data_IF_177909382997
#
_entry.id   IF_177909382997
#
_cell.length_a   1.000
_cell.length_b   1.000
_cell.length_c   1.000
_cell.angle_alpha   90.00
_cell.angle_beta   90.00
_cell.angle_gamma   90.00
#
_symmetry.space_group_name_H-M   'P 1'
#
loop_
_entity.id
_entity.type
_entity.pdbx_description
1 polymer ?
#
# COMPACT_ATOMS: atom_id res chain seq x y z
N UNK A 1 10.33 -43.12 44.33
CA UNK A 1 9.61 -41.83 43.55
C UNK A 1 10.56 -40.39 43.29
N UNK A 2 11.12 -40.28 42.41
CA UNK A 2 11.25 -38.95 42.16
C UNK A 2 10.84 -37.81 40.96
N UNK A 3 9.95 -36.97 41.31
CA UNK A 3 9.45 -36.25 40.15
C UNK A 3 10.37 -35.52 39.61
N UNK A 4 10.31 -35.82 37.94
CA UNK A 4 11.48 -35.17 37.03
C UNK A 4 11.12 -33.81 37.21
N UNK A 5 11.93 -32.96 37.57
CA UNK A 5 11.44 -31.29 37.13
C UNK A 5 11.47 -31.10 35.44
N UNK A 6 10.72 -30.92 34.92
CA UNK A 6 10.46 -30.95 33.57
C UNK A 6 11.36 -29.83 33.18
N UNK A 7 12.49 -29.88 32.65
CA UNK A 7 12.67 -28.11 31.80
C UNK A 7 12.14 -27.80 30.94
N UNK A 8 11.76 -26.84 31.10
CA UNK A 8 10.93 -25.92 29.83
C UNK A 8 11.65 -25.49 29.03
N UNK A 9 11.17 -26.11 27.38
CA UNK A 9 12.14 -25.68 26.24
C UNK A 9 12.31 -24.52 26.04
N UNK A 10 13.36 -23.57 25.30
CA UNK A 10 13.35 -22.50 25.08
C UNK A 10 12.49 -22.11 24.20
N UNK A 11 11.99 -21.41 24.18
CA UNK A 11 11.17 -20.33 23.80
C UNK A 11 11.89 -19.66 22.98
N UNK A 12 11.99 -19.71 21.15
CA UNK A 12 12.77 -18.46 20.98
C UNK A 12 12.31 -17.17 21.63
N UNK A 13 13.20 -16.28 21.95
CA UNK A 13 13.24 -14.82 22.09
C UNK A 13 12.59 -14.39 21.16
N UNK A 14 11.86 -13.91 20.83
CA UNK A 14 11.15 -13.22 19.51
C UNK A 14 11.51 -11.37 20.57
N UNK A 15 12.56 -10.89 20.10
CA UNK A 15 13.03 -9.21 20.39
C UNK A 15 11.85 -9.29 20.40
N UNK A 16 11.35 -8.22 21.50
CA UNK A 16 10.17 -7.19 21.79
C UNK A 16 10.52 -5.86 20.80
N UNK A 17 8.99 -5.69 19.80
CA UNK A 17 9.48 -4.53 18.75
C UNK A 17 10.26 -3.68 19.25
N UNK A 18 11.14 -3.44 19.14
CA UNK A 18 12.32 -2.21 19.72
C UNK A 18 10.63 -0.92 18.49
N UNK A 19 10.40 -0.70 19.99
CA UNK A 19 9.88 0.72 20.02
C UNK A 19 10.56 1.47 18.72
N UNK A 20 10.44 1.82 17.54
CA UNK A 20 11.23 2.27 16.90
C UNK A 20 10.76 3.95 17.10
N UNK A 21 11.31 4.66 17.70
CA UNK A 21 11.10 5.62 18.43
C UNK A 21 11.39 7.17 16.66
N UNK A 22 11.65 6.43 16.09
CA UNK A 22 11.49 6.91 14.60
C UNK A 22 10.55 7.23 13.83
N UNK A 23 9.77 6.22 14.12
CA UNK A 23 8.61 5.62 13.25
C UNK A 23 7.50 6.93 13.58
N UNK A 24 7.15 7.65 12.76
CA UNK A 24 5.84 8.39 12.81
C UNK A 24 4.93 8.37 11.25
N UNK A 25 3.49 7.58 11.60
CA UNK A 25 2.48 7.81 10.88
C UNK A 25 2.70 8.68 10.13
N UNK A 26 2.19 9.93 10.54
CA UNK A 26 1.93 11.13 9.29
C UNK A 26 3.01 12.32 8.95
N UNK A 27 4.63 11.90 10.34
CA UNK A 27 5.40 12.96 9.59
C UNK A 27 5.35 13.02 8.15
N UNK A 28 5.40 14.28 7.87
CA UNK A 28 5.85 14.59 6.15
C UNK A 28 7.07 14.37 5.67
N UNK A 29 7.82 14.28 4.73
CA UNK A 29 9.43 13.44 4.17
C UNK A 29 9.56 14.86 4.36
N UNK A 30 10.99 15.34 4.64
CA UNK A 30 11.79 16.35 4.41
C UNK A 30 12.04 16.47 2.61
N UNK A 31 12.39 17.40 2.60
CA UNK A 31 12.78 17.85 1.76
C UNK A 31 14.03 16.97 0.62
N UNK A 32 14.70 16.56 1.86
CA UNK A 32 16.14 15.79 1.06
C UNK A 32 15.48 13.73 1.10
N UNK A 33 14.78 13.76 1.57
CA UNK A 33 13.54 12.57 1.74
C UNK A 33 12.74 12.17 0.62
N UNK A 34 12.00 13.39 0.08
CA UNK A 34 11.26 13.46 -0.86
C UNK A 34 12.07 13.36 -2.14
N UNK A 35 13.20 14.56 -2.24
CA UNK A 35 14.04 14.36 -3.71
C UNK A 35 14.74 12.85 -4.03
N UNK A 36 15.04 12.06 -2.58
CA UNK A 36 16.11 11.11 -2.80
C UNK A 36 14.83 9.75 -3.55
N UNK A 37 13.63 10.27 -3.17
CA UNK A 37 12.40 9.05 -3.26
C UNK A 37 11.96 9.38 -4.68
N UNK A 38 11.78 10.06 -5.00
CA UNK A 38 11.68 11.04 -6.54
C UNK A 38 12.53 10.42 -7.52
N UNK A 39 13.46 10.21 -6.85
CA UNK A 39 14.76 9.43 -8.67
C UNK A 39 14.91 7.88 -8.08
N UNK A 40 14.22 6.92 -7.20
CA UNK A 40 13.99 6.17 -7.61
C UNK A 40 13.07 5.18 -8.14
N UNK A 41 13.31 4.20 -8.82
CA UNK A 41 12.32 3.75 -9.88
C UNK A 41 11.03 3.25 -9.13
N UNK A 42 9.78 3.17 -10.06
CA UNK A 42 8.59 2.16 -10.02
C UNK A 42 8.65 1.48 -11.93
N UNK A 43 7.82 0.57 -11.37
CA UNK A 43 7.71 -0.15 -12.34
C UNK A 43 6.28 0.16 -13.15
N UNK A 44 5.98 0.37 -13.97
CA UNK A 44 4.31 0.40 -14.48
C UNK A 44 3.96 -0.46 -15.23
N UNK A 45 2.81 -1.06 -15.74
CA UNK A 45 1.85 -2.31 -15.63
C UNK A 45 2.83 -2.71 -17.29
N UNK A 46 3.38 -1.95 -17.95
CA UNK A 46 4.20 -2.29 -19.38
C UNK A 46 5.24 -2.73 -19.13
N UNK A 47 5.65 -2.73 -17.48
CA UNK A 47 7.49 -3.48 -17.17
C UNK A 47 8.52 -2.16 -17.21
N UNK A 48 7.98 -0.93 -18.16
CA UNK A 48 8.90 0.22 -18.24
C UNK A 48 9.44 0.62 -16.50
N UNK A 49 10.55 1.08 -16.31
CA UNK A 49 11.15 1.81 -15.13
C UNK A 49 10.64 3.22 -15.33
N UNK A 50 10.26 3.82 -14.18
CA UNK A 50 10.08 5.26 -14.55
C UNK A 50 10.92 6.42 -13.27
N UNK A 51 11.21 6.99 -13.15
CA UNK A 51 11.29 7.83 -11.68
C UNK A 51 10.38 7.94 -10.94
N UNK A 52 10.22 7.91 -10.08
CA UNK A 52 8.70 7.57 -8.78
C UNK A 52 8.47 9.46 -8.79
N UNK A 53 9.09 10.12 -8.58
CA UNK A 53 8.97 11.81 -9.59
C UNK A 53 8.00 12.28 -10.37
N UNK A 54 8.17 11.61 -11.57
CA UNK A 54 7.42 11.83 -12.14
C UNK A 54 6.05 11.48 -12.48
N UNK A 55 5.36 10.41 -11.16
CA UNK A 55 4.24 10.23 -10.96
C UNK A 55 3.28 11.58 -10.34
N UNK A 56 3.93 12.90 -10.07
CA UNK A 56 3.62 13.60 -9.14
C UNK A 56 4.19 15.17 -9.52
N UNK A 57 5.45 15.32 -10.34
CA UNK A 57 6.12 16.57 -10.75
C UNK A 57 4.97 17.84 -11.28
N UNK A 58 4.04 16.91 -12.14
CA UNK A 58 3.08 18.05 -13.17
C UNK A 58 1.61 18.45 -12.53
N UNK A 59 1.56 17.69 -11.81
CA UNK A 59 0.16 17.75 -11.08
C UNK A 59 0.01 17.00 -9.75
N UNK A 60 -0.86 17.70 -8.41
CA UNK A 60 -1.40 17.07 -7.34
C UNK A 60 -1.78 15.71 -7.29
N UNK A 61 -0.58 14.83 -6.66
CA UNK A 61 -1.09 13.39 -6.45
C UNK A 61 -1.48 12.72 -5.60
N UNK A 62 -2.78 11.76 -5.25
CA UNK A 62 -2.92 10.88 -4.11
C UNK A 62 -1.95 9.47 -4.87
N UNK A 63 -0.94 9.09 -4.10
CA UNK A 63 -0.04 8.25 -3.70
C UNK A 63 -0.62 6.74 -2.98
N UNK A 64 -1.23 5.93 -3.27
CA UNK A 64 -1.36 5.02 -2.26
C UNK A 64 -0.27 3.45 -2.81
N UNK A 65 0.11 3.55 -1.71
CA UNK A 65 0.91 2.32 -1.43
C UNK A 65 0.14 1.24 -1.05
N UNK A 66 -0.16 0.10 -1.35
CA UNK A 66 -0.73 -1.45 -1.10
C UNK A 66 0.40 -1.86 -0.67
N UNK A 67 -0.22 -2.77 0.51
CA UNK A 67 0.44 -3.82 1.06
C UNK A 67 1.27 -5.12 0.02
N UNK A 68 0.23 -5.31 -0.48
CA UNK A 68 0.83 -6.74 -1.83
C UNK A 68 -0.70 -6.91 -2.50
N UNK A 69 -0.38 -7.57 -4.17
CA UNK A 69 -1.41 -7.73 -4.65
C UNK A 69 -2.50 -9.08 -4.10
N UNK A 70 -2.03 -9.82 -3.45
CA UNK A 70 -2.57 -11.12 -2.83
C UNK A 70 -3.19 -10.63 -1.79
N UNK A 71 -3.40 -9.60 -1.10
CA UNK A 71 -3.62 -9.02 0.39
C UNK A 71 -5.06 -8.60 0.35
N UNK A 72 -6.17 -9.17 0.59
CA UNK A 72 -7.27 -9.42 1.16
C UNK A 72 -7.88 -7.64 1.86
N UNK A 73 -7.01 -7.39 2.78
CA UNK A 73 -7.36 -6.32 3.22
C UNK A 73 -7.02 -4.87 2.19
N UNK A 74 -5.93 -4.96 1.13
CA UNK A 74 -5.91 -4.32 0.24
C UNK A 74 -7.00 -4.16 -0.61
N UNK A 75 -7.35 -5.44 -1.12
CA UNK A 75 -8.78 -5.76 -1.94
C UNK A 75 -9.75 -5.32 -1.64
N UNK A 76 -10.40 -5.20 -0.42
CA UNK A 76 -11.70 -4.12 0.56
C UNK A 76 -10.94 -2.80 0.15
N UNK A 77 -9.78 -2.43 0.01
CA UNK A 77 -9.24 -1.07 0.27
C UNK A 77 -9.46 -0.42 -1.57
N UNK A 78 -9.13 -1.74 -2.42
CA UNK A 78 -9.05 -0.71 -3.43
C UNK A 78 -10.85 -0.90 -4.35
N UNK A 79 -11.61 -2.34 -3.30
CA UNK A 79 -13.19 -1.92 -3.74
C UNK A 79 -13.56 -0.56 -3.49
N UNK A 80 -12.85 -0.01 -2.12
CA UNK A 80 -13.05 1.19 -1.38
C UNK A 80 -13.12 1.94 -2.70
N UNK A 81 -11.72 2.18 -3.29
CA UNK A 81 -11.43 2.97 -4.19
C UNK A 81 -12.20 3.45 -5.33
N UNK A 82 -12.68 1.63 -5.97
CA UNK A 82 -13.32 1.83 -7.02
C UNK A 82 -14.74 2.15 -6.85
N UNK A 83 -15.40 2.09 -5.79
CA UNK A 83 -16.64 2.60 -5.48
C UNK A 83 -17.46 3.94 -5.28
N UNK A 84 -16.12 4.47 -4.74
CA UNK A 84 -15.71 5.55 -4.26
C UNK A 84 -15.29 6.80 -4.39
N UNK A 85 -14.07 6.95 -5.84
CA UNK A 85 -13.73 7.58 -6.32
C UNK A 85 -13.92 7.69 -7.49
N UNK A 86 -14.19 9.26 -8.04
CA UNK A 86 -14.29 9.48 -9.76
C UNK A 86 -13.21 9.95 -10.14
N UNK A 87 -12.95 9.04 -10.84
CA UNK A 87 -11.31 9.65 -11.85
C UNK A 87 -12.32 11.38 -12.75
N UNK A 88 -13.05 11.27 -12.71
CA UNK A 88 -13.41 12.31 -13.53
C UNK A 88 -13.56 13.88 -12.29
N UNK A 89 -14.23 13.59 -11.59
CA UNK A 89 -14.22 14.13 -10.69
C UNK A 89 -12.76 14.78 -9.81
N UNK A 90 -11.68 13.73 -9.66
CA UNK A 90 -10.23 13.64 -9.39
C UNK A 90 -9.84 14.82 -10.61
N UNK A 91 -9.57 14.69 -11.76
CA UNK A 91 -9.36 15.07 -13.03
C UNK A 91 -9.82 16.80 -13.21
N UNK A 92 -11.31 16.89 -12.75
CA UNK A 92 -12.06 18.37 -12.33
C UNK A 92 -10.91 19.37 -11.64
N UNK A 93 -10.83 18.84 -10.54
CA UNK A 93 -10.36 18.80 -9.41
C UNK A 93 -8.54 19.14 -9.38
N UNK A 94 -8.02 19.00 -10.25
CA UNK A 94 -6.67 19.29 -10.74
C UNK A 94 -5.91 17.88 -9.76
N UNK A 95 -6.17 16.93 -9.48
CA UNK A 95 -6.21 15.92 -8.56
C UNK A 95 -5.95 14.78 -9.57
N UNK A 96 -4.75 13.73 -9.25
CA UNK A 96 -5.00 12.06 -9.65
C UNK A 96 -4.41 11.28 -9.07
N UNK A 97 -4.99 10.08 -9.08
CA UNK A 97 -4.60 9.33 -7.81
C UNK A 97 -3.52 7.67 -8.58
N UNK A 98 -2.78 7.58 -8.11
CA UNK A 98 -1.87 6.28 -8.74
C UNK A 98 -2.12 5.37 -7.44
N UNK A 99 -1.90 4.49 -7.83
CA UNK A 99 -1.23 3.03 -6.80
C UNK A 99 -0.33 2.34 -7.01
N UNK A 100 0.51 2.11 -5.88
CA UNK A 100 1.85 1.55 -5.79
C UNK A 100 1.44 0.22 -4.69
N UNK A 101 2.22 -1.29 -5.70
CA UNK A 101 2.73 -2.20 -4.82
C UNK A 101 4.04 -2.41 -4.86
N UNK A 102 4.13 -3.68 -3.70
CA UNK A 102 5.40 -4.17 -3.91
C UNK A 102 5.45 -5.58 -4.89
N UNK A 103 4.03 -6.07 -5.60
CA UNK A 103 4.22 -7.20 -6.10
C UNK A 103 4.98 -6.93 -7.47
N UNK A 104 4.97 -8.02 -8.47
CA UNK A 104 5.69 -8.02 -10.61
C UNK A 104 4.56 -6.96 -10.82
N UNK A 105 5.13 -6.12 -11.67
CA UNK A 105 4.23 -5.77 -12.38
C UNK A 105 3.48 -5.93 -13.51
N UNK A 106 3.37 -7.48 -13.80
CA UNK A 106 3.02 -8.44 -14.88
C UNK A 106 1.83 -8.57 -13.89
N UNK A 107 1.36 -8.32 -12.22
CA UNK A 107 0.48 -8.22 -12.11
C UNK A 107 -0.50 -7.18 -12.05
N UNK A 108 -0.15 -5.92 -12.26
CA UNK A 108 -0.89 -4.78 -12.47
C UNK A 108 -1.97 -4.90 -13.40
N UNK A 109 -1.84 -5.82 -14.36
CA UNK A 109 -3.12 -5.74 -15.58
C UNK A 109 -4.20 -6.73 -14.89
N UNK A 110 -4.12 -7.73 -14.19
CA UNK A 110 -5.13 -8.31 -13.72
C UNK A 110 -5.62 -7.81 -12.72
N UNK A 111 -4.74 -7.03 -11.89
CA UNK A 111 -5.53 -6.51 -10.60
C UNK A 111 -6.15 -5.57 -11.07
N UNK A 112 -5.88 -4.33 -12.11
CA UNK A 112 -6.79 -3.47 -12.65
C UNK A 112 -8.05 -3.82 -13.02
N UNK A 113 -7.94 -5.11 -13.82
CA UNK A 113 -9.28 -5.48 -14.56
C UNK A 113 -10.03 -6.56 -13.14
N UNK A 114 -9.77 -6.77 -12.50
CA UNK A 114 -10.49 -7.08 -11.32
C UNK A 114 -11.01 -6.39 -10.93
N UNK A 115 -10.76 -5.06 -10.33
CA UNK A 115 -11.37 -3.94 -9.84
C UNK A 115 -11.79 -2.69 -10.64
N UNK A 116 -11.51 -3.27 -12.05
CA UNK A 116 -11.96 -2.00 -12.72
C UNK A 116 -11.50 -0.30 -12.94
N UNK A 117 -10.60 -0.75 -12.14
CA UNK A 117 -9.60 0.45 -11.42
C UNK A 117 -9.56 1.34 -12.56
N UNK A 118 -9.91 2.78 -13.07
CA UNK A 118 -8.99 3.79 -13.99
C UNK A 118 -8.36 3.93 -13.90
N UNK A 119 -7.23 3.76 -12.32
CA UNK A 119 -6.07 4.31 -12.07
C UNK A 119 -4.92 3.94 -12.28
N UNK A 120 -4.06 4.77 -12.37
CA UNK A 120 -2.46 3.93 -12.99
C UNK A 120 -2.37 3.53 -11.75
N UNK A 121 -1.43 2.51 -11.94
CA UNK A 121 -0.96 1.48 -10.95
C UNK A 121 0.22 1.01 -11.33
N UNK A 122 1.57 0.98 -10.70
CA UNK A 122 2.84 1.15 -10.73
C UNK A 122 3.21 -0.29 -9.63
N UNK A 123 4.27 -0.75 -9.67
CA UNK A 123 5.41 -1.37 -8.54
C UNK A 123 6.89 -0.84 -8.37
N UNK A 124 7.10 -1.42 -7.27
CA UNK A 124 8.58 -1.27 -6.35
C UNK A 124 8.40 -2.82 -5.70
N UNK A 125 8.94 -3.54 -6.33
CA UNK A 125 9.36 -5.08 -5.76
C UNK A 125 10.52 -4.48 -4.79
N UNK A 126 11.20 -3.36 -4.78
CA UNK A 126 12.42 -3.31 -4.09
C UNK A 126 12.12 -3.28 -3.10
N UNK A 127 11.46 -2.66 -2.62
CA UNK A 127 10.85 -1.50 -1.52
C UNK A 127 11.62 -0.21 -1.17
N UNK A 128 12.21 0.41 -2.50
CA UNK A 128 13.53 1.21 -2.08
C UNK A 128 12.58 2.56 -1.87
N UNK A 129 11.33 2.82 -2.68
CA UNK A 129 10.43 3.75 -2.39
C UNK A 129 9.56 4.05 -1.24
N UNK A 130 9.25 2.53 -0.88
CA UNK A 130 8.68 2.47 0.88
C UNK A 130 9.41 2.54 1.93
N UNK A 131 10.73 2.58 1.45
CA UNK A 131 11.53 2.94 3.24
C UNK A 131 12.33 4.13 2.91
N UNK A 132 12.34 4.88 1.28
CA UNK A 132 12.35 6.71 1.20
C UNK A 132 11.91 7.06 2.28
N UNK A 133 10.65 6.09 1.67
CA UNK A 133 9.38 7.33 1.98
C UNK A 133 8.88 7.05 3.98
N UNK A 134 9.93 5.82 4.63
CA UNK A 134 10.20 6.04 5.93
C UNK A 134 8.49 4.50 5.92
N UNK A 135 8.23 3.66 5.11
CA UNK A 135 7.34 2.66 5.52
C UNK A 135 8.39 1.54 5.66
N UNK A 136 8.89 1.38 6.80
CA UNK A 136 9.77 0.80 7.20
C UNK A 136 9.67 -0.50 8.04
N UNK A 137 8.12 -0.62 8.34
CA UNK A 137 7.60 -1.53 9.46
C UNK A 137 7.27 -2.77 8.55
N UNK A 138 7.70 -3.82 8.72
CA UNK A 138 7.33 -5.19 8.36
C UNK A 138 6.80 -6.06 9.57
N UNK A 139 5.40 -6.59 9.55
CA UNK A 139 4.79 -7.34 10.26
C UNK A 139 3.44 -7.69 9.58
N UNK A 140 2.70 -8.85 10.50
CA UNK A 140 1.53 -9.65 10.04
C UNK A 140 0.54 -9.20 11.01
N UNK A 141 0.88 -7.86 12.34
CA UNK A 141 -0.38 -7.72 13.33
C UNK A 141 -1.33 -7.06 12.50
N UNK A 142 -2.49 -7.34 13.20
CA UNK A 142 -3.64 -7.05 12.41
C UNK A 142 -4.05 -5.24 12.94
N UNK A 143 -3.60 -5.08 14.41
CA UNK A 143 -3.52 -3.50 14.50
C UNK A 143 -5.59 -3.17 15.03
N UNK A 144 -6.23 -2.08 14.77
CA UNK A 144 -7.30 -1.85 15.34
C UNK A 144 -8.25 -1.94 13.93
N UNK A 145 -9.15 -1.98 14.23
CA UNK A 145 -10.25 -2.28 12.96
C UNK A 145 -10.06 -1.04 11.76
N UNK A 146 -9.50 -0.51 10.83
CA UNK A 146 -9.50 0.63 9.80
C UNK A 146 -11.14 0.33 9.25
N UNK A 147 -11.69 1.60 9.06
CA UNK A 147 -13.16 1.82 8.85
C UNK A 147 -13.26 1.59 6.83
N UNK A 148 -12.50 1.14 6.05
CA UNK A 148 -12.43 0.93 5.12
C UNK A 148 -13.12 -0.36 4.84
N UNK A 149 -12.60 -1.29 5.90
CA UNK A 149 -13.42 -3.12 6.08
C UNK A 149 -14.33 -2.83 6.20
N UNK A 150 -15.35 -3.37 5.07
CA UNK A 150 -16.66 -3.84 5.18
C UNK A 150 -17.11 -5.23 4.94
N UNK A 151 -16.26 -6.13 4.64
CA UNK A 151 -16.91 -7.05 4.57
C UNK A 151 -15.74 -7.71 5.82
N UNK A 152 -16.96 -8.70 6.62
CA UNK A 152 -16.10 -9.87 7.45
C UNK A 152 -15.61 -10.41 6.57
N UNK A 153 -14.11 -10.86 7.23
CA UNK A 153 -13.31 -11.87 6.23
C UNK A 153 -13.48 -13.31 5.76
N UNK A 154 -14.90 -13.74 6.05
CA UNK A 154 -15.15 -14.58 5.47
C UNK A 154 -15.96 -14.43 4.26
N UNK A 155 -16.35 -13.60 3.55
CA UNK A 155 -17.14 -13.02 2.20
C UNK A 155 -15.82 -12.54 1.26
N UNK A 156 -14.93 -11.61 1.68
CA UNK A 156 -13.78 -10.91 0.70
C UNK A 156 -13.43 -12.04 -0.15
N UNK A 157 -12.31 -13.12 1.08
CA UNK A 157 -11.63 -13.93 0.61
C UNK A 157 -11.72 -14.97 -0.44
N UNK A 158 -13.32 -15.32 -0.52
CA UNK A 158 -13.49 -16.33 -1.41
C UNK A 158 -14.22 -15.48 -2.62
N UNK A 159 -14.59 -14.35 -3.09
CA UNK A 159 -14.79 -13.65 -3.95
C UNK A 159 -13.60 -12.84 -4.58
N UNK A 160 -12.82 -13.13 -4.27
CA UNK A 160 -11.17 -12.61 -4.62
C UNK A 160 -10.56 -13.84 -5.53
N UNK A 161 -11.29 -15.27 -4.89
CA UNK A 161 -10.04 -16.23 -5.15
C UNK A 161 -11.03 -16.82 -6.24
N UNK A 162 -12.21 -16.73 -6.32
CA UNK A 162 -13.10 -16.71 -7.26
C UNK A 162 -12.77 -16.02 -8.42
N UNK A 163 -12.45 -14.25 -8.33
CA UNK A 163 -11.91 -13.51 -9.65
C UNK A 163 -10.84 -13.43 -10.32
N UNK A 164 -9.64 -14.19 -9.31
CA UNK A 164 -8.22 -14.16 -9.40
C UNK A 164 -8.43 -15.51 -10.34
N UNK A 165 -9.44 -16.72 -10.42
CA UNK A 165 -9.33 -17.66 -11.19
C UNK A 165 -10.06 -17.24 -12.78
N UNK A 166 -11.34 -16.43 -12.34
CA UNK A 166 -11.75 -16.06 -13.50
C UNK A 166 -11.02 -14.67 -14.18
N UNK A 167 -10.16 -14.37 -13.79
CA UNK A 167 -9.08 -13.59 -14.78
C UNK A 167 -8.17 -14.00 -15.24
N UNK A 168 -7.81 -15.13 -14.69
CA UNK A 168 -6.51 -15.92 -15.34
C UNK A 168 -5.21 -15.50 -14.31
N UNK A 169 -5.41 -14.93 -13.12
CA UNK A 169 -4.65 -13.98 -12.45
C UNK A 169 -2.85 -15.14 -12.37
N UNK A 170 -2.08 -14.93 -12.83
CA UNK A 170 -0.66 -15.55 -12.65
C UNK A 170 -0.67 -16.20 -11.03
N UNK A 171 -0.99 -16.93 -10.15
CA UNK A 171 -0.56 -17.50 -8.90
C UNK A 171 1.31 -17.76 -9.09
N UNK A 172 1.17 -18.26 -9.95
CA UNK A 172 2.64 -18.08 -9.95
C UNK A 172 3.99 -16.59 -9.80
N UNK A 173 3.29 -15.93 -9.97
CA UNK A 173 3.93 -14.25 -9.97
C UNK A 173 3.48 -13.96 -8.62
N UNK A 174 5.31 -13.14 -8.23
CA UNK A 174 5.27 -12.26 -6.92
C UNK A 174 4.50 -11.36 -6.88
N UNK A 175 3.48 -11.83 -5.71
CA UNK A 175 2.27 -11.10 -5.22
C UNK A 175 2.95 -9.54 -4.37
N UNK A 176 4.18 -9.95 -3.96
CA UNK A 176 5.06 -8.82 -3.31
C UNK A 176 5.17 -9.51 -1.63
N UNK A 177 6.15 -9.00 -0.69
CA UNK A 177 6.21 -9.27 0.35
C UNK A 177 5.37 -9.22 1.17
N UNK A 178 4.23 -10.24 2.11
CA UNK A 178 3.21 -10.16 2.60
C UNK A 178 3.42 -8.92 3.65
N UNK A 179 4.85 -9.46 4.75
CA UNK A 179 4.98 -8.37 5.64
C UNK A 179 5.13 -6.70 5.84
N UNK A 180 5.24 -6.71 4.48
CA UNK A 180 5.31 -5.21 3.42
C UNK A 180 4.17 -4.26 3.69
N UNK A 181 4.27 -3.23 4.42
CA UNK A 181 3.29 -2.28 5.05
C UNK A 181 3.18 -1.09 3.80
N UNK A 182 2.08 -0.42 3.70
CA UNK A 182 1.70 0.50 2.70
C UNK A 182 1.36 1.57 3.63
N UNK A 183 0.66 2.45 2.44
CA UNK A 183 0.49 3.94 3.23
C UNK A 183 0.06 4.66 1.91
N UNK A 184 -0.48 5.94 2.55
CA UNK A 184 -1.02 6.91 1.61
C UNK A 184 -0.37 8.34 1.69
N UNK A 185 -0.16 9.04 0.13
CA UNK A 185 0.19 10.52 1.14
C UNK A 185 -0.27 10.86 -0.42
N UNK A 186 -0.09 12.37 -0.25
CA UNK A 186 -0.72 13.91 -1.23
C UNK A 186 0.66 14.35 -1.91
N UNK A 187 1.21 13.86 -3.00
CA UNK A 187 2.38 14.82 -3.30
C UNK A 187 2.13 15.61 -4.32
N UNK A 188 2.95 16.78 -5.25
CA UNK A 188 3.07 17.69 -5.86
C UNK A 188 2.27 18.24 -5.85
N UNK A 189 2.25 19.72 -6.80
CA UNK A 189 3.12 19.37 -8.24
C UNK A 189 4.54 20.22 -7.35
N UNK A 190 5.61 19.58 -7.91
CA UNK A 190 6.98 19.60 -8.17
C UNK A 190 7.29 18.98 -6.37
N UNK A 191 8.95 18.90 -6.05
CA UNK A 191 8.82 18.10 -5.01
C UNK A 191 8.34 18.68 -3.90
N UNK A 192 7.06 18.25 -3.21
CA UNK A 192 6.30 18.40 -2.51
C UNK A 192 5.41 18.00 -1.79
N UNK A 193 5.05 17.94 -0.65
CA UNK A 193 4.57 16.42 -0.16
C UNK A 193 3.23 17.06 1.22
N UNK A 194 2.23 17.32 0.73
CA UNK A 194 1.44 17.79 2.20
C UNK A 194 0.50 17.19 2.85
N UNK A 195 0.12 15.87 2.58
CA UNK A 195 -0.64 15.23 3.66
C UNK A 195 0.83 13.92 3.39
N UNK A 196 0.62 13.36 4.32
CA UNK A 196 1.75 11.62 4.62
C UNK A 196 0.74 10.85 5.75
N UNK A 197 0.22 9.19 5.54
CA UNK A 197 -0.13 8.52 6.51
C UNK A 197 0.90 7.29 6.36
N UNK A 198 1.29 6.59 7.05
CA UNK A 198 1.89 5.34 7.00
C UNK A 198 1.55 4.20 7.89
N UNK A 199 1.19 2.89 7.26
CA UNK A 199 0.42 1.54 7.91
C UNK A 199 1.65 1.63 9.27
N UNK A 200 0.89 1.55 10.46
CA UNK A 200 1.79 0.67 11.48
C UNK A 200 1.65 -0.46 11.49
N UNK A 201 0.39 -1.11 10.85
CA UNK A 201 -0.63 -2.65 11.01
C UNK A 201 -0.98 -2.79 9.97
N UNK A 202 -1.05 -4.32 9.61
CA UNK A 202 -1.46 -4.45 8.65
C UNK A 202 -3.06 -4.19 7.76
N UNK A 203 -4.02 -3.32 9.03
CA UNK A 203 -5.74 -2.82 8.74
C UNK A 203 -5.62 -1.30 8.55
N UNK A 204 -4.09 -0.64 8.24
CA UNK A 204 -4.50 0.48 8.88
C UNK A 204 -4.04 1.56 7.94
N UNK A 205 -4.53 1.49 6.73
CA UNK A 205 -4.65 2.47 5.55
C UNK A 205 -5.86 3.29 5.84
N UNK A 206 -5.43 4.26 5.52
CA UNK A 206 -6.48 5.36 5.83
C UNK A 206 -7.83 5.31 4.92
N UNK A 207 -8.99 5.64 5.12
CA UNK A 207 -10.07 5.51 4.50
C UNK A 207 -10.14 6.99 3.45
N UNK A 208 -9.93 5.66 1.86
CA UNK A 208 -9.89 6.94 0.86
C UNK A 208 -10.27 8.47 0.96
N UNK A 209 -11.70 8.14 1.09
CA UNK A 209 -12.42 9.76 1.44
C UNK A 209 -11.69 10.27 2.31
N UNK A 210 -11.13 10.03 3.05
CA UNK A 210 -10.38 11.26 3.72
C UNK A 210 -9.00 11.44 3.32
N UNK A 211 -8.96 10.36 2.66
CA UNK A 211 -6.94 10.91 1.27
C UNK A 211 -7.35 11.65 0.25
N UNK A 212 -8.61 11.63 -0.35
CA UNK A 212 -9.10 12.29 -1.41
C UNK A 212 -9.83 14.07 -0.85
N UNK A 213 -10.38 13.89 0.49
CA UNK A 213 -10.18 15.51 1.16
C UNK A 213 -8.98 16.00 1.76
N UNK A 214 -7.63 15.24 1.91
CA UNK A 214 -6.72 15.59 2.33
C UNK A 214 -6.21 16.38 1.02
N UNK A 215 -6.43 15.95 0.02
CA UNK A 215 -6.45 16.43 -1.65
C UNK A 215 -6.88 18.01 -1.71
N UNK A 216 -7.89 18.16 -1.02
CA UNK A 216 -7.97 18.87 -1.11
C UNK A 216 -10.02 18.65 -2.22
N UNK A 217 -10.07 17.75 -2.48
CA UNK A 217 -11.30 17.10 -3.17
C UNK A 217 -12.45 16.83 -2.06
N UNK A 218 -13.71 17.63 -2.60
CA UNK A 218 -15.35 17.47 -1.94
C UNK A 218 -16.09 16.28 -2.55
#
# INVERSE_FOLDING_TARGET
MGRQDGQKPPYLEFDEPLDDDTFDQTRLPTLTELEEAAKLPVISESGVRVPFGNLWQDKKTIVCFIRHFWCPLCQDYMFSISQNVSAQVLDSAGVQLVIVSNGSYEMIKAYRRIFRSPFALYTDPTHNVYNALGMTLQTLEKGPKGTYIRHGMIGGIGWVVVNAVKVGMPVWKEGGEISQLGGEFVMGPGVTCSWAHRMRYTRDHVSILKVVEAAGVD
#
